data_IF_653940791665
#
_entry.id   IF_653940791665
#
_cell.length_a   1.000
_cell.length_b   1.000
_cell.length_c   1.000
_cell.angle_alpha   90.00
_cell.angle_beta   90.00
_cell.angle_gamma   90.00
#
_symmetry.space_group_name_H-M   'P 1'
#
loop_
_entity.id
_entity.type
_entity.pdbx_description
1 polymer ?
#
# COMPACT_ATOMS: atom_id res chain seq x y z
N UNK A 1 -25.07 5.91 -15.27
CA UNK A 1 -24.06 5.50 -14.72
C UNK A 1 -22.58 5.99 -15.57
N UNK A 2 -22.21 6.24 -14.26
CA UNK A 2 -20.65 7.05 -14.48
C UNK A 2 -20.00 6.24 -14.35
N UNK A 3 -19.61 4.70 -15.44
CA UNK A 3 -18.33 3.86 -15.57
C UNK A 3 -19.22 2.69 -15.24
N UNK A 4 -18.10 1.34 -15.68
CA UNK A 4 -18.33 -0.06 -15.26
C UNK A 4 -17.08 -0.59 -14.58
N UNK A 5 -17.35 -1.66 -14.13
CA UNK A 5 -16.30 -2.46 -13.45
C UNK A 5 -16.58 -3.23 -12.90
N UNK A 6 -15.64 -4.32 -13.57
CA UNK A 6 -15.55 -5.92 -13.70
C UNK A 6 -14.70 -6.91 -12.41
N UNK A 7 -15.67 -7.60 -11.57
CA UNK A 7 -14.42 -8.21 -10.69
C UNK A 7 -14.69 -9.50 -10.82
N UNK A 8 -13.63 -10.23 -10.61
CA UNK A 8 -13.44 -12.04 -11.58
C UNK A 8 -12.42 -12.06 -10.16
N UNK A 9 -12.87 -13.90 -9.94
CA UNK A 9 -12.06 -14.46 -8.61
C UNK A 9 -12.36 -15.74 -8.40
N UNK A 10 -11.58 -16.15 -7.71
CA UNK A 10 -11.63 -17.70 -7.51
C UNK A 10 -11.59 -17.93 -6.09
N UNK A 11 -12.40 -18.51 -5.50
CA UNK A 11 -12.69 -18.89 -3.86
C UNK A 11 -12.67 -20.60 -3.81
N UNK A 12 -11.49 -20.99 -2.46
CA UNK A 12 -11.25 -22.22 -1.92
C UNK A 12 -11.62 -22.31 -0.74
N UNK A 13 -12.44 -23.34 -0.62
CA UNK A 13 -12.40 -23.54 0.84
C UNK A 13 -12.25 -25.48 0.95
N UNK A 14 -11.10 -25.66 2.20
CA UNK A 14 -11.07 -27.25 2.54
C UNK A 14 -11.24 -27.57 3.78
N UNK A 15 -11.83 -28.09 4.35
CA UNK A 15 -11.83 -28.77 5.76
C UNK A 15 -11.81 -30.26 5.54
N UNK A 16 -11.06 -30.51 6.76
CA UNK A 16 -10.30 -31.69 6.87
C UNK A 16 -11.03 -32.17 8.70
N UNK A 17 -11.02 -33.31 9.25
CA UNK A 17 -11.35 -33.24 10.62
C UNK A 17 -10.36 -34.75 10.21
N UNK A 18 -10.13 -35.62 11.58
CA UNK A 18 -9.88 -36.91 11.55
C UNK A 18 -9.02 -36.74 13.27
N UNK A 19 -9.06 -38.46 13.37
CA UNK A 19 -8.86 -38.90 15.23
C UNK A 19 -8.03 -39.74 14.82
N UNK A 20 -6.70 -39.52 16.02
CA UNK A 20 -5.63 -40.32 15.90
C UNK A 20 -6.02 -40.74 17.36
N UNK A 21 -6.41 -41.97 17.30
CA UNK A 21 -7.15 -42.61 19.18
C UNK A 21 -7.23 -41.43 19.82
N UNK A 22 -7.45 -41.38 21.03
CA UNK A 22 -7.85 -40.07 21.84
C UNK A 22 -7.46 -38.64 21.28
N UNK A 23 -6.39 -37.96 20.32
CA UNK A 23 -6.34 -36.95 19.97
C UNK A 23 -7.23 -36.56 19.08
N UNK A 24 -8.33 -35.73 18.57
CA UNK A 24 -8.91 -35.37 17.10
C UNK A 24 -7.97 -34.08 17.04
N UNK A 25 -8.16 -33.77 15.82
CA UNK A 25 -7.34 -32.74 15.02
C UNK A 25 -8.40 -31.88 14.03
N UNK A 26 -8.65 -30.94 13.59
CA UNK A 26 -9.30 -30.35 12.39
C UNK A 26 -8.50 -29.17 11.70
N UNK A 27 -8.53 -29.06 10.33
CA UNK A 27 -7.64 -27.65 9.29
C UNK A 27 -8.92 -27.21 8.45
N UNK A 28 -9.22 -26.12 8.61
CA UNK A 28 -9.95 -25.45 7.98
C UNK A 28 -8.94 -24.39 7.36
N UNK A 29 -8.71 -24.46 5.81
CA UNK A 29 -8.43 -23.42 4.95
C UNK A 29 -9.42 -22.84 3.90
N UNK A 30 -9.37 -21.46 4.26
CA UNK A 30 -10.23 -20.67 3.27
C UNK A 30 -9.25 -19.47 2.36
N UNK A 31 -9.31 -19.63 1.02
CA UNK A 31 -8.63 -18.68 0.30
C UNK A 31 -9.28 -18.46 -0.34
N UNK A 32 -9.63 -16.81 -0.84
CA UNK A 32 -9.93 -15.98 -1.98
C UNK A 32 -8.96 -15.28 -2.95
N UNK A 33 -9.09 -15.63 -4.19
CA UNK A 33 -8.57 -14.67 -5.12
C UNK A 33 -9.67 -13.55 -5.71
N UNK A 34 -8.85 -12.92 -5.71
CA UNK A 34 -9.98 -11.73 -7.13
C UNK A 34 -9.63 -10.08 -7.62
N UNK A 35 -9.19 -10.25 -9.04
CA UNK A 35 -9.22 -9.20 -9.24
C UNK A 35 -10.95 -8.03 -9.70
N UNK A 36 -10.35 -6.53 -8.97
CA UNK A 36 -11.21 -5.85 -9.20
C UNK A 36 -9.87 -4.73 -10.70
N UNK A 37 -11.33 -4.18 -11.73
CA UNK A 37 -10.79 -3.46 -12.14
C UNK A 37 -11.69 -2.86 -13.30
N UNK A 38 -11.81 -1.35 -13.25
CA UNK A 38 -12.35 -0.34 -14.24
C UNK A 38 -12.19 -0.41 -15.52
N UNK A 39 -13.44 -1.54 -16.04
CA UNK A 39 -13.01 -1.28 -17.87
C UNK A 39 -13.68 -0.26 -18.33
N UNK A 40 -14.51 0.77 -17.91
CA UNK A 40 -14.74 2.28 -18.65
C UNK A 40 -15.22 3.13 -17.65
N UNK A 41 -15.12 4.19 -18.33
CA UNK A 41 -15.34 5.39 -17.68
C UNK A 41 -16.59 6.16 -18.74
N UNK A 42 -17.38 7.04 -18.22
CA UNK A 42 -18.38 7.61 -19.53
C UNK A 42 -17.61 8.85 -20.07
N UNK A 43 -16.63 9.31 -19.47
CA UNK A 43 -15.64 10.46 -19.85
C UNK A 43 -14.29 10.07 -19.21
N UNK A 44 -13.14 11.19 -19.93
CA UNK A 44 -12.19 11.68 -19.29
C UNK A 44 -12.41 12.02 -17.73
N UNK A 45 -13.17 11.41 -16.79
CA UNK A 45 -13.27 11.64 -15.18
C UNK A 45 -12.40 11.63 -14.79
N UNK A 46 -11.26 11.88 -14.21
CA UNK A 46 -10.49 11.46 -12.80
C UNK A 46 -10.98 10.80 -11.84
N UNK A 47 -10.80 10.15 -11.37
CA UNK A 47 -11.59 9.62 -10.19
C UNK A 47 -10.90 9.83 -8.71
N UNK A 48 -10.97 11.02 -7.99
CA UNK A 48 -10.14 11.31 -7.00
C UNK A 48 -11.54 11.13 -5.62
N UNK A 49 -11.37 9.56 -5.85
CA UNK A 49 -11.99 8.79 -4.17
C UNK A 49 -10.91 8.38 -3.17
N UNK A 50 -11.16 9.22 -2.02
CA UNK A 50 -10.90 8.38 -1.27
C UNK A 50 -9.33 8.43 -0.26
N UNK A 51 -8.79 9.69 -0.84
CA UNK A 51 -6.67 9.85 -0.52
C UNK A 51 -6.65 11.11 -0.87
N UNK A 52 -7.48 12.38 -1.28
CA UNK A 52 -7.08 13.58 -1.24
C UNK A 52 -5.72 13.83 -2.72
N UNK A 53 -5.51 12.89 -3.26
CA UNK A 53 -4.37 12.89 -3.94
C UNK A 53 -5.06 13.60 -5.56
N UNK A 54 -4.92 14.45 -5.94
CA UNK A 54 -5.74 14.70 -6.92
C UNK A 54 -5.54 13.89 -7.96
N UNK A 55 -6.12 12.78 -8.70
CA UNK A 55 -5.73 11.97 -9.74
C UNK A 55 -5.89 12.52 -11.26
N UNK A 56 -5.28 13.14 -11.80
CA UNK A 56 -5.22 13.99 -13.40
C UNK A 56 -5.06 12.39 -14.46
N UNK A 57 -5.29 10.97 -14.06
CA UNK A 57 -5.43 10.12 -14.95
C UNK A 57 -6.32 9.09 -14.81
N UNK A 58 -6.95 8.56 -15.86
CA UNK A 58 -7.16 7.61 -16.25
C UNK A 58 -7.73 6.24 -14.98
N UNK A 59 -8.30 5.82 -14.61
CA UNK A 59 -8.02 4.77 -13.79
C UNK A 59 -8.68 3.61 -14.48
N UNK A 60 -9.00 3.74 -16.08
CA UNK A 60 -9.20 2.49 -16.96
C UNK A 60 -8.49 1.36 -16.91
N UNK A 61 -8.21 0.18 -16.41
CA UNK A 61 -7.44 -0.83 -16.47
C UNK A 61 -6.81 -1.32 -15.19
N UNK A 62 -7.12 -0.16 -14.25
CA UNK A 62 -6.78 -0.41 -12.62
C UNK A 62 -7.83 -0.77 -12.07
N UNK A 63 -7.54 -1.16 -10.83
CA UNK A 63 -8.57 -1.28 -9.57
C UNK A 63 -9.33 -0.39 -9.23
N UNK A 64 -10.45 -0.27 -8.88
CA UNK A 64 -11.04 1.13 -7.73
C UNK A 64 -10.24 0.79 -6.38
N UNK A 65 -10.24 2.70 -6.29
CA UNK A 65 -9.04 2.34 -5.12
C UNK A 65 -8.07 2.82 -5.22
N UNK A 66 -6.87 2.65 -6.83
CA UNK A 66 -5.92 3.02 -6.30
C UNK A 66 -5.62 4.26 -6.10
N UNK A 67 -4.17 4.28 -5.92
CA UNK A 67 -3.29 4.82 -5.71
C UNK A 67 -2.44 5.66 -6.75
N UNK A 68 -2.66 7.09 -6.74
CA UNK A 68 -1.22 7.32 -7.68
C UNK A 68 -0.28 8.44 -7.28
N UNK A 69 0.55 8.39 -7.39
CA UNK A 69 1.20 9.19 -6.51
C UNK A 69 3.19 8.95 -7.68
N UNK A 70 4.25 10.01 -6.98
CA UNK A 70 5.34 9.67 -7.14
C UNK A 70 6.14 8.73 -7.07
N UNK A 71 7.09 7.99 -8.21
CA UNK A 71 8.00 7.22 -7.61
C UNK A 71 9.14 7.93 -6.97
N UNK A 72 9.73 7.35 -5.73
CA UNK A 72 10.85 7.66 -5.12
C UNK A 72 11.93 7.06 -4.97
N UNK A 73 13.33 7.49 -4.97
CA UNK A 73 14.39 6.98 -5.25
C UNK A 73 15.31 7.24 -3.66
N UNK A 74 14.69 6.94 -2.76
CA UNK A 74 15.25 7.22 -1.51
C UNK A 74 15.39 8.74 -0.87
N UNK A 75 16.16 9.62 0.01
CA UNK A 75 16.13 10.57 0.11
C UNK A 75 17.68 11.41 0.02
N UNK A 76 17.68 12.30 -0.12
CA UNK A 76 19.19 13.18 -0.66
C UNK A 76 20.34 12.83 0.48
N UNK A 77 21.39 12.63 0.57
CA UNK A 77 22.26 11.99 1.61
C UNK A 77 23.46 13.62 1.70
N UNK A 78 23.56 14.08 0.42
CA UNK A 78 24.33 14.91 0.45
C UNK A 78 24.39 16.26 -0.66
N UNK A 79 24.98 17.28 -0.66
CA UNK A 79 24.74 18.61 -0.96
C UNK A 79 25.14 18.16 -2.84
N UNK A 80 26.44 17.48 -2.85
CA UNK A 80 26.76 16.78 -4.03
C UNK A 80 25.39 16.05 -5.04
N UNK A 81 25.19 15.25 -4.28
CA UNK A 81 23.26 13.99 -5.11
C UNK A 81 22.90 15.50 -4.97
N UNK A 82 22.73 16.55 -4.20
CA UNK A 82 21.46 17.42 -4.64
C UNK A 82 21.75 18.57 -5.79
N UNK A 83 22.89 18.52 -6.21
CA UNK A 83 23.83 19.67 -7.15
C UNK A 83 23.67 18.54 -8.50
N UNK A 84 24.14 17.16 -8.43
CA UNK A 84 24.31 16.28 -9.51
C UNK A 84 22.43 16.41 -9.79
N UNK A 85 21.41 16.41 -8.83
CA UNK A 85 20.34 16.15 -9.67
C UNK A 85 19.36 16.88 -10.38
N UNK A 86 19.81 17.91 -9.79
CA UNK A 86 19.27 19.55 -10.46
C UNK A 86 20.16 19.67 -11.48
N UNK A 87 21.09 19.36 -11.86
CA UNK A 87 21.77 19.46 -13.34
C UNK A 87 21.21 18.52 -14.24
N UNK A 88 20.63 17.16 -13.69
CA UNK A 88 19.67 16.60 -14.44
C UNK A 88 18.35 16.79 -15.05
N UNK A 89 17.81 17.21 -13.81
CA UNK A 89 16.16 17.54 -13.89
C UNK A 89 15.58 19.06 -13.72
N UNK A 90 14.86 19.65 -14.12
CA UNK A 90 13.96 20.63 -13.53
C UNK A 90 12.84 20.38 -12.27
N UNK A 91 12.60 20.70 -11.35
CA UNK A 91 11.94 20.23 -10.59
C UNK A 91 11.25 21.49 -10.28
N UNK A 92 9.75 21.33 -10.76
CA UNK A 92 8.57 22.05 -10.59
C UNK A 92 7.80 22.04 -9.21
N UNK A 93 8.64 21.45 -8.60
CA UNK A 93 7.97 21.12 -7.09
C UNK A 93 8.59 20.89 -6.02
N UNK A 94 8.64 21.90 -5.29
CA UNK A 94 9.52 21.76 -3.84
C UNK A 94 11.33 21.39 -4.23
N UNK A 95 11.54 22.43 -4.17
CA UNK A 95 13.37 22.33 -4.54
C UNK A 95 14.27 21.15 -3.68
N UNK A 96 14.78 20.84 -4.57
CA UNK A 96 15.86 19.70 -3.88
C UNK A 96 16.81 19.70 -3.01
N UNK A 97 17.32 19.34 -1.54
CA UNK A 97 17.84 19.68 -0.99
C UNK A 97 18.16 18.24 0.06
N UNK A 98 19.12 18.59 1.12
CA UNK A 98 19.58 17.15 1.75
C UNK A 98 18.40 16.62 2.57
N UNK A 99 18.58 15.52 2.95
CA UNK A 99 17.38 15.28 3.65
C UNK A 99 15.83 15.28 2.97
N UNK A 100 15.59 15.84 2.08
CA UNK A 100 14.19 15.77 1.51
C UNK A 100 14.05 14.80 0.40
N UNK A 101 13.62 14.03 0.03
CA UNK A 101 13.34 12.82 -1.18
C UNK A 101 13.63 13.03 -2.74
N UNK A 102 14.07 12.08 -3.10
CA UNK A 102 14.43 11.99 -4.78
C UNK A 102 12.97 11.59 -5.46
N UNK A 103 12.46 12.35 -6.17
CA UNK A 103 11.72 11.70 -7.27
C UNK A 103 12.18 11.42 -8.38
N UNK A 104 11.45 10.18 -8.97
CA UNK A 104 12.00 9.29 -10.29
C UNK A 104 10.98 10.23 -11.64
N UNK A 105 11.91 10.74 -12.89
CA UNK A 105 11.53 11.24 -13.82
C UNK A 105 10.65 9.90 -14.23
N UNK A 106 9.45 9.54 -14.73
CA UNK A 106 8.80 8.39 -14.50
C UNK A 106 8.21 8.32 -16.30
N UNK A 107 8.29 9.87 -17.07
CA UNK A 107 8.28 9.71 -17.96
C UNK A 107 9.32 10.09 -19.12
N UNK A 108 10.67 10.27 -18.68
CA UNK A 108 11.93 10.19 -19.39
C UNK A 108 12.25 11.67 -19.89
N UNK A 109 10.98 13.03 -19.48
CA UNK A 109 11.62 13.91 -20.07
C UNK A 109 12.60 14.84 -19.58
N UNK A 110 13.06 14.89 -18.13
CA UNK A 110 13.92 15.67 -17.67
C UNK A 110 12.70 16.55 -16.84
N UNK A 111 11.85 16.80 -16.87
CA UNK A 111 11.29 17.54 -15.99
C UNK A 111 10.54 16.66 -14.82
N UNK A 112 10.98 17.08 -13.63
CA UNK A 112 10.11 16.47 -12.01
C UNK A 112 8.67 17.67 -12.27
N UNK A 113 7.52 16.60 -12.81
CA UNK A 113 6.34 17.54 -12.15
C UNK A 113 5.16 16.41 -12.19
N UNK A 114 3.98 16.81 -12.16
CA UNK A 114 2.72 16.06 -11.99
C UNK A 114 2.12 14.89 -13.10
N UNK A 115 3.32 14.78 -14.27
CA UNK A 115 3.17 13.86 -15.29
C UNK A 115 3.80 12.73 -14.52
N UNK A 116 5.17 12.19 -14.01
CA UNK A 116 5.85 11.77 -13.43
C UNK A 116 4.65 10.79 -12.22
N UNK A 117 3.35 11.47 -11.92
CA UNK A 117 3.00 10.55 -11.53
C UNK A 117 2.37 9.06 -11.54
N UNK A 118 2.53 7.66 -10.76
CA UNK A 118 2.69 6.95 -11.27
C UNK A 118 1.78 6.04 -10.86
N UNK A 119 0.93 4.83 -11.42
CA UNK A 119 0.23 3.98 -10.53
C UNK A 119 0.95 3.07 -9.10
N UNK A 120 0.60 3.36 -8.17
CA UNK A 120 1.15 2.51 -6.71
C UNK A 120 1.13 1.59 -6.26
N UNK A 121 -0.48 1.44 -6.43
CA UNK A 121 -1.18 0.08 -6.51
C UNK A 121 -2.34 0.29 -6.27
N UNK A 122 -3.30 -0.58 -5.17
CA UNK A 122 -4.92 -0.30 -4.76
C UNK A 122 -4.45 -1.07 -3.35
N UNK A 123 -5.37 -0.12 -2.56
CA UNK A 123 -5.79 -1.09 -0.94
C UNK A 123 -6.55 -2.36 -1.05
N UNK A 124 -7.41 -2.55 -2.33
CA UNK A 124 -8.12 -3.73 -2.91
C UNK A 124 -6.88 -4.91 -2.34
N UNK A 125 -7.54 -5.94 -1.24
CA UNK A 125 -7.14 -7.04 -1.34
C UNK A 125 -7.03 -7.87 -2.40
N UNK A 126 -6.02 -8.35 -3.09
CA UNK A 126 -6.30 -9.50 -3.80
C UNK A 126 -6.02 -10.73 -3.78
N UNK A 127 -5.39 -11.26 -2.21
CA UNK A 127 -5.85 -12.30 -1.41
C UNK A 127 -6.28 -11.92 -0.25
N UNK A 128 -7.20 -12.72 0.12
CA UNK A 128 -7.92 -13.01 1.42
C UNK A 128 -7.63 -14.65 2.12
N UNK A 129 -6.98 -14.62 2.97
CA UNK A 129 -7.32 -16.50 3.28
C UNK A 129 -7.61 -16.27 4.84
N UNK A 130 -7.87 -17.65 5.40
CA UNK A 130 -7.87 -17.84 6.65
C UNK A 130 -7.83 -19.17 7.08
N UNK A 131 -6.60 -19.29 8.22
CA UNK A 131 -6.77 -20.84 8.41
C UNK A 131 -7.57 -21.52 9.68
N UNK A 132 -7.73 -21.91 9.85
CA UNK A 132 -8.15 -22.03 11.21
C UNK A 132 -7.75 -23.83 11.70
N UNK A 133 -7.11 -24.29 13.20
CA UNK A 133 -6.74 -25.43 13.47
C UNK A 133 -7.47 -25.77 15.38
N UNK A 134 -7.88 -26.32 15.20
CA UNK A 134 -8.32 -27.57 15.96
C UNK A 134 -7.62 -28.30 16.42
N UNK A 135 -7.42 -28.80 17.77
CA UNK A 135 -6.95 -30.17 18.50
C UNK A 135 -8.03 -30.10 19.25
N UNK A 136 -8.51 -31.52 19.99
CA UNK A 136 -8.90 -31.85 21.06
C UNK A 136 -8.26 -33.11 21.68
N UNK A 137 -7.87 -33.38 23.30
CA UNK A 137 -7.27 -34.35 23.76
C UNK A 137 -7.61 -34.26 25.40
N UNK A 138 -8.48 -35.60 25.21
CA UNK A 138 -8.07 -35.90 26.78
C UNK A 138 -8.97 -35.04 27.78
N UNK A 139 -10.14 -34.09 27.60
CA UNK A 139 -10.35 -33.39 27.71
C UNK A 139 -10.35 -31.78 27.25
N UNK A 140 -9.37 -31.69 27.18
CA UNK A 140 -8.34 -30.05 26.37
C UNK A 140 -8.63 -29.88 25.04
N UNK A 141 -9.23 -28.77 25.13
CA UNK A 141 -9.97 -28.15 23.62
C UNK A 141 -8.77 -26.77 23.18
N UNK A 142 -8.09 -27.19 21.74
CA UNK A 142 -7.26 -25.80 21.33
C UNK A 142 -7.86 -25.42 19.89
N UNK A 143 -7.84 -24.28 19.62
CA UNK A 143 -8.50 -23.63 18.89
C UNK A 143 -8.05 -22.37 18.46
N UNK A 144 -7.01 -22.27 17.03
CA UNK A 144 -6.16 -21.51 17.06
C UNK A 144 -6.93 -20.90 15.69
N UNK A 145 -7.09 -19.57 15.20
CA UNK A 145 -7.51 -18.65 13.92
C UNK A 145 -6.35 -18.01 13.32
N UNK A 146 -6.11 -17.61 12.02
CA UNK A 146 -5.14 -16.94 11.56
C UNK A 146 -6.29 -16.65 10.39
N UNK A 147 -5.57 -14.83 10.09
CA UNK A 147 -6.56 -14.72 9.03
C UNK A 147 -5.51 -13.59 8.31
N UNK A 148 -5.45 -13.39 6.85
CA UNK A 148 -4.22 -12.03 6.15
C UNK A 148 -5.21 -12.05 4.98
N UNK A 149 -4.06 -10.93 4.16
CA UNK A 149 -4.44 -10.42 3.21
C UNK A 149 -3.05 -9.90 2.49
N UNK A 150 -3.34 -10.40 1.32
CA UNK A 150 -2.46 -9.85 0.12
C UNK A 150 -3.11 -8.13 -0.30
N UNK A 151 -2.29 -7.45 -0.65
CA UNK A 151 -2.57 -6.31 -1.19
C UNK A 151 -1.26 -5.30 -1.94
N UNK A 152 -1.39 -4.09 -2.63
CA UNK A 152 -0.26 -4.05 -3.28
C UNK A 152 0.68 -2.79 -2.50
N UNK A 153 -0.90 -2.06 -2.16
CA UNK A 153 -0.25 -0.49 -1.12
C UNK A 153 -1.56 -0.88 -0.09
N UNK A 154 -1.21 0.38 1.15
CA UNK A 154 -1.90 0.20 1.78
C UNK A 154 -1.51 1.90 2.35
N UNK A 155 -2.93 2.74 2.43
CA UNK A 155 -2.63 4.19 3.35
C UNK A 155 -2.11 3.96 4.39
N UNK A 156 -1.11 4.35 5.02
CA UNK A 156 -0.24 4.54 6.03
C UNK A 156 -0.57 5.77 6.56
N UNK A 157 -1.94 6.66 6.41
CA UNK A 157 -2.16 7.59 7.69
C UNK A 157 -2.12 8.20 8.81
N UNK A 158 -1.65 6.70 9.94
CA UNK A 158 -1.84 6.66 10.90
C UNK A 158 -0.03 6.86 11.33
N UNK A 159 0.75 6.48 10.67
CA UNK A 159 1.88 6.62 10.34
C UNK A 159 1.83 8.07 10.33
N UNK A 160 1.81 8.92 9.21
CA UNK A 160 2.09 10.50 9.35
C UNK A 160 1.49 11.00 10.36
N UNK A 161 0.35 10.96 11.15
CA UNK A 161 -0.42 11.44 12.12
C UNK A 161 0.40 11.26 13.12
N UNK A 162 1.20 9.86 13.03
CA UNK A 162 1.78 10.15 14.42
C UNK A 162 3.40 10.49 14.36
N UNK A 163 3.85 10.82 13.33
CA UNK A 163 4.99 11.20 12.93
C UNK A 163 5.06 12.82 13.05
N UNK A 164 3.77 13.68 11.94
CA UNK A 164 3.45 15.18 11.44
C UNK A 164 2.45 15.77 12.39
N UNK A 165 2.21 14.86 12.97
CA UNK A 165 0.59 15.88 13.72
C UNK A 165 0.83 16.00 15.42
N UNK A 166 1.67 17.13 15.61
CA UNK A 166 2.07 17.46 16.72
C UNK A 166 0.82 17.88 17.65
N UNK A 167 -0.46 17.89 17.06
CA UNK A 167 -1.71 17.82 18.30
C UNK A 167 -2.48 17.19 18.41
N UNK A 168 -2.23 16.20 17.74
CA UNK A 168 -3.46 14.67 18.13
C UNK A 168 -2.87 13.98 19.62
N UNK A 169 -1.70 14.61 20.64
CA UNK A 169 -1.70 14.29 21.94
C UNK A 169 -0.82 13.42 22.21
N UNK A 170 -0.68 12.17 21.82
CA UNK A 170 0.15 10.88 21.70
C UNK A 170 1.32 10.41 20.68
N UNK A 171 2.26 11.34 20.94
CA UNK A 171 3.72 10.99 20.34
C UNK A 171 4.15 9.40 20.40
N UNK A 172 4.55 8.33 19.55
CA UNK A 172 4.87 7.48 19.67
C UNK A 172 6.68 7.41 19.44
N UNK A 173 7.36 6.36 19.56
CA UNK A 173 8.57 6.31 20.28
C UNK A 173 9.25 6.37 18.19
N UNK A 174 8.03 5.95 17.32
CA UNK A 174 8.91 6.45 15.89
C UNK A 174 8.99 7.87 15.94
N UNK A 175 8.09 8.44 16.15
CA UNK A 175 8.56 9.78 16.17
C UNK A 175 10.08 10.48 16.43
N UNK A 176 10.65 9.46 17.72
CA UNK A 176 12.38 9.71 18.26
C UNK A 176 12.85 9.57 17.47
N UNK A 177 12.59 8.14 17.24
CA UNK A 177 13.94 7.26 15.69
C UNK A 177 13.94 8.13 14.27
N UNK A 178 12.36 8.99 13.75
CA UNK A 178 12.59 9.67 13.01
C UNK A 178 13.46 10.92 12.93
N UNK A 179 13.11 11.56 14.15
CA UNK A 179 14.11 12.78 14.85
C UNK A 179 15.33 12.47 14.99
N UNK A 180 15.85 11.32 15.22
CA UNK A 180 17.43 10.89 15.37
C UNK A 180 17.64 10.53 13.83
N UNK A 181 17.04 10.09 12.96
CA UNK A 181 17.59 10.05 11.69
C UNK A 181 17.60 11.15 10.87
N UNK A 182 16.90 12.51 11.58
CA UNK A 182 17.06 13.51 10.66
C UNK A 182 18.30 14.24 10.87
N UNK A 183 18.79 13.90 12.11
CA UNK A 183 19.94 14.38 13.14
C UNK A 183 21.43 13.84 12.42
N UNK A 184 21.30 12.41 11.86
CA UNK A 184 22.36 11.60 11.06
C UNK A 184 22.61 12.45 9.88
N UNK A 185 21.62 13.39 9.62
CA UNK A 185 21.50 13.98 7.91
C UNK A 185 22.26 15.72 8.03
N UNK A 186 22.48 15.71 9.18
CA UNK A 186 22.65 16.93 9.69
C UNK A 186 24.43 17.30 9.56
#
# INVERSE_FOLDING_TARGET
NGGVMANRGVEMALNWNDKIKDFGYSIGLNLSYYKNEVTDLMSDIYYTFGGGNGVDKTLVGQPFGSWMGYKTDGVFRTQQEVNEYNQMYDVQFGAPGVGRIKYVDADGNGIINTNDRVWLGSDNPKVIGGLTLGANWKGFDLNLFFNGMIRDAFNNSKYYTDLFQCWSGNHSTRLLEAMNAYEQFK
#
